data_IF_401757879916
#
_entry.id   IF_401757879916
#
_cell.length_a   1.000
_cell.length_b   1.000
_cell.length_c   1.000
_cell.angle_alpha   90.00
_cell.angle_beta   90.00
_cell.angle_gamma   90.00
#
_symmetry.space_group_name_H-M   'P 1'
#
loop_
_entity.id
_entity.type
_entity.pdbx_description
1 polymer ?
#
# COMPACT_ATOMS: atom_id res chain seq x y z
N UNK A 1 -19.01 16.37 -20.29
CA UNK A 1 -18.01 15.63 -19.44
C UNK A 1 -17.49 14.37 -19.80
N UNK A 2 -16.19 14.02 -19.72
CA UNK A 2 -15.56 13.11 -20.51
C UNK A 2 -15.36 12.12 -19.45
N UNK A 3 -15.89 10.45 -19.63
CA UNK A 3 -15.93 9.17 -18.43
C UNK A 3 -14.48 8.48 -18.88
N UNK A 4 -13.72 8.65 -18.05
CA UNK A 4 -12.90 6.92 -17.75
C UNK A 4 -13.62 5.67 -18.06
N UNK A 5 -12.98 5.06 -18.67
CA UNK A 5 -13.49 3.42 -19.03
C UNK A 5 -12.50 2.90 -17.77
N UNK A 6 -13.52 2.07 -17.01
CA UNK A 6 -13.13 0.84 -15.81
C UNK A 6 -11.96 -0.11 -16.38
N UNK A 7 -11.59 -0.52 -15.34
CA UNK A 7 -10.78 -2.28 -15.73
C UNK A 7 -11.74 -3.30 -16.12
N UNK A 8 -13.16 -3.03 -15.68
CA UNK A 8 -14.12 -3.83 -16.25
C UNK A 8 -14.69 -4.01 -17.59
N UNK A 9 -14.23 -2.68 -18.51
CA UNK A 9 -14.58 -1.83 -19.63
C UNK A 9 -13.76 -2.59 -20.59
N UNK A 10 -12.86 -2.70 -20.55
CA UNK A 10 -11.53 -2.84 -21.65
C UNK A 10 -10.83 -4.23 -21.27
N UNK A 11 -10.91 -5.04 -22.32
CA UNK A 11 -9.78 -6.37 -22.12
C UNK A 11 -8.82 -6.37 -23.59
N UNK A 12 -7.66 -6.05 -23.16
CA UNK A 12 -6.71 -5.83 -23.93
C UNK A 12 -6.32 -7.62 -24.42
N UNK A 13 -6.56 -8.29 -25.71
CA UNK A 13 -6.76 -9.29 -26.22
C UNK A 13 -5.20 -9.34 -26.72
N UNK A 14 -4.56 -9.30 -27.20
CA UNK A 14 -3.18 -9.47 -28.11
C UNK A 14 -2.03 -7.92 -28.32
N UNK A 15 -1.06 -9.05 -28.78
CA UNK A 15 -0.06 -7.70 -29.15
C UNK A 15 0.92 -7.24 -27.76
N UNK A 16 1.33 -5.94 -28.54
CA UNK A 16 2.52 -5.39 -27.64
C UNK A 16 2.08 -5.11 -26.19
N UNK A 17 0.73 -4.70 -25.99
CA UNK A 17 0.30 -4.51 -24.65
C UNK A 17 0.28 -6.35 -23.61
N UNK A 18 -0.49 -6.88 -24.55
CA UNK A 18 -1.00 -8.05 -23.96
C UNK A 18 0.40 -8.56 -23.65
N UNK A 19 1.81 -8.52 -23.95
CA UNK A 19 2.79 -9.32 -24.07
C UNK A 19 3.10 -8.17 -22.90
N UNK A 20 3.30 -7.32 -22.48
CA UNK A 20 3.49 -6.94 -21.11
C UNK A 20 3.09 -7.17 -19.94
N UNK A 21 1.62 -7.47 -20.05
CA UNK A 21 0.71 -7.88 -19.46
C UNK A 21 0.94 -8.95 -18.58
N UNK A 22 1.59 -9.82 -19.64
CA UNK A 22 1.74 -11.36 -19.36
C UNK A 22 2.90 -11.41 -18.28
N UNK A 23 4.11 -10.61 -18.93
CA UNK A 23 5.25 -10.65 -18.45
C UNK A 23 5.10 -10.21 -17.07
N UNK A 24 4.32 -9.34 -16.86
CA UNK A 24 4.16 -8.57 -15.34
C UNK A 24 3.61 -9.89 -14.51
N UNK A 25 2.29 -10.32 -14.77
CA UNK A 25 1.85 -11.00 -14.34
C UNK A 25 2.20 -12.21 -13.93
N UNK A 26 2.75 -12.83 -14.79
CA UNK A 26 3.86 -13.89 -14.73
C UNK A 26 5.01 -14.16 -14.21
N UNK A 27 5.97 -13.14 -14.71
CA UNK A 27 7.20 -12.50 -13.95
C UNK A 27 7.59 -11.83 -12.49
N UNK A 28 7.60 -10.44 -13.27
CA UNK A 28 8.30 -9.22 -12.86
C UNK A 28 6.99 -8.93 -11.37
N UNK A 29 5.63 -9.28 -11.36
CA UNK A 29 5.41 -9.08 -9.56
C UNK A 29 5.43 -10.27 -8.81
N UNK A 30 5.97 -11.53 -9.18
CA UNK A 30 6.80 -12.68 -8.28
C UNK A 30 8.22 -11.89 -7.69
N UNK A 31 8.96 -11.34 -9.05
CA UNK A 31 10.11 -11.00 -8.84
C UNK A 31 10.31 -10.14 -7.97
N UNK A 32 9.30 -8.70 -7.90
CA UNK A 32 9.47 -7.91 -7.09
C UNK A 32 9.17 -8.16 -5.52
N UNK A 33 7.88 -9.05 -5.32
CA UNK A 33 7.75 -9.70 -3.90
C UNK A 33 9.30 -10.22 -3.49
N UNK A 34 9.59 -11.29 -3.97
CA UNK A 34 11.10 -11.90 -3.82
C UNK A 34 12.26 -10.78 -3.39
N UNK A 35 12.24 -9.51 -3.97
CA UNK A 35 12.73 -8.43 -3.99
C UNK A 35 12.46 -7.41 -2.33
N UNK A 36 11.04 -7.19 -2.34
CA UNK A 36 10.68 -7.21 -0.97
C UNK A 36 11.05 -7.94 0.29
N UNK A 37 10.63 -9.03 -0.37
CA UNK A 37 11.19 -10.07 1.56
C UNK A 37 13.08 -10.11 0.73
N UNK A 38 14.15 -10.19 0.42
CA UNK A 38 15.08 -10.02 -0.02
C UNK A 38 15.15 -8.39 1.01
N UNK A 39 15.06 -7.44 0.53
CA UNK A 39 15.55 -6.07 0.95
C UNK A 39 15.07 -5.75 2.01
N UNK A 40 14.12 -6.70 2.91
CA UNK A 40 13.66 -6.64 4.18
C UNK A 40 12.32 -5.91 4.67
N UNK A 41 12.13 -5.59 3.20
CA UNK A 41 10.80 -4.36 3.32
C UNK A 41 9.59 -5.53 4.30
N UNK A 42 9.46 -6.50 3.93
CA UNK A 42 8.25 -7.34 4.50
C UNK A 42 8.25 -7.67 5.24
N UNK A 43 9.83 -7.60 5.96
CA UNK A 43 10.16 -8.12 7.68
C UNK A 43 9.79 -6.40 8.35
N UNK A 44 10.02 -5.52 8.07
CA UNK A 44 9.72 -4.52 8.69
C UNK A 44 8.38 -4.22 9.31
N UNK A 45 7.01 -4.34 8.41
CA UNK A 45 5.85 -4.84 9.13
C UNK A 45 5.73 -6.58 9.56
N UNK A 46 6.27 -7.08 9.56
CA UNK A 46 6.79 -8.44 10.66
C UNK A 46 6.86 -7.88 11.94
N UNK A 47 7.96 -7.08 12.24
CA UNK A 47 8.39 -6.37 13.07
C UNK A 47 7.39 -5.59 13.69
N UNK A 48 6.76 -4.84 13.22
CA UNK A 48 5.71 -3.88 13.61
C UNK A 48 4.73 -4.66 14.69
N UNK A 49 4.35 -5.78 13.48
CA UNK A 49 3.23 -6.71 14.15
C UNK A 49 3.65 -7.49 15.37
N UNK A 50 5.07 -7.73 15.73
CA UNK A 50 5.43 -8.61 16.74
C UNK A 50 5.50 -9.72 16.01
N UNK A 51 5.66 -10.03 15.16
CA UNK A 51 6.14 -11.25 14.92
C UNK A 51 7.71 -11.58 14.07
N UNK A 52 8.10 -10.99 14.17
CA UNK A 52 9.68 -11.03 13.83
C UNK A 52 10.62 -10.08 14.85
N UNK A 53 11.61 -10.66 15.44
CA UNK A 53 12.47 -9.40 16.46
C UNK A 53 13.80 -9.06 15.05
N UNK A 54 13.78 -7.87 15.09
CA UNK A 54 15.13 -7.19 14.79
C UNK A 54 14.69 -5.72 14.62
N UNK A 55 15.79 -4.91 13.63
CA UNK A 55 16.03 -3.99 13.17
C UNK A 55 15.51 -3.57 12.08
N UNK A 56 14.37 -2.45 11.94
CA UNK A 56 14.11 -1.83 10.35
C UNK A 56 15.91 -1.95 9.69
N UNK A 57 15.08 -2.32 8.23
CA UNK A 57 16.05 -1.86 6.94
C UNK A 57 14.99 -1.13 6.01
N UNK A 58 15.88 -0.27 5.03
CA UNK A 58 15.52 0.54 3.81
C UNK A 58 15.49 2.13 4.13
N UNK A 59 14.77 3.06 3.72
CA UNK A 59 14.47 3.89 3.58
C UNK A 59 13.27 4.35 4.20
N UNK A 60 12.87 5.51 4.92
CA UNK A 60 11.99 5.84 5.73
C UNK A 60 10.31 5.69 4.75
N UNK A 61 10.43 6.01 3.78
CA UNK A 61 9.41 5.49 2.86
C UNK A 61 9.18 4.17 2.25
N UNK A 62 10.14 3.07 3.10
CA UNK A 62 10.28 1.52 2.24
C UNK A 62 8.83 0.93 2.08
N UNK A 63 7.69 1.17 2.87
CA UNK A 63 6.81 0.69 3.22
C UNK A 63 5.84 1.03 1.84
N UNK A 64 6.13 2.02 1.39
CA UNK A 64 5.26 2.31 -0.28
C UNK A 64 5.65 1.39 -1.27
N UNK A 65 7.29 0.62 -1.01
CA UNK A 65 7.18 -0.57 -2.10
C UNK A 65 6.56 -1.43 -2.09
N UNK A 66 5.89 -1.87 -0.51
CA UNK A 66 5.40 -3.10 -0.58
C UNK A 66 3.45 -2.71 -1.06
N UNK A 67 3.38 -1.55 -0.68
CA UNK A 67 1.35 -1.30 -1.03
C UNK A 67 1.65 -1.13 -2.51
N UNK A 68 2.72 -0.06 -3.14
CA UNK A 68 2.71 -0.27 -4.59
C UNK A 68 2.77 -1.58 -5.27
N UNK A 69 3.41 -2.65 -4.83
CA UNK A 69 3.21 -3.86 -5.23
C UNK A 69 2.11 -4.53 -5.02
N UNK A 70 1.48 -4.46 -3.48
CA UNK A 70 0.07 -4.82 -3.53
C UNK A 70 -0.79 -4.08 -4.49
N UNK A 71 -0.85 -2.55 -4.79
CA UNK A 71 -1.96 -1.94 -5.85
C UNK A 71 -1.81 -2.59 -7.51
N UNK A 72 -0.40 -2.91 -7.88
CA UNK A 72 0.15 -3.67 -9.00
C UNK A 72 -0.51 -4.84 -9.04
N UNK A 73 -0.84 -6.05 -8.11
CA UNK A 73 -0.91 -7.30 -7.73
C UNK A 73 -2.72 -7.41 -7.54
N UNK A 74 -3.10 -6.19 -7.21
CA UNK A 74 -4.31 -6.31 -7.20
C UNK A 74 -4.95 -5.96 -8.43
N UNK A 75 -4.67 -5.31 -9.42
CA UNK A 75 -4.69 -4.92 -10.94
C UNK A 75 -4.52 -6.26 -11.37
N UNK A 76 -3.72 -6.95 -11.15
CA UNK A 76 -3.22 -8.44 -11.64
C UNK A 76 -4.29 -9.17 -11.45
N UNK A 77 -4.42 -9.48 -10.27
CA UNK A 77 -6.11 -10.32 -10.09
C UNK A 77 -7.08 -10.32 -10.96
N UNK A 78 -7.36 -9.02 -11.13
CA UNK A 78 -8.71 -8.72 -12.14
C UNK A 78 -8.72 -9.96 -13.65
N UNK A 79 -7.70 -9.74 -14.18
CA UNK A 79 -7.05 -10.84 -15.67
C UNK A 79 -6.52 -11.79 -15.13
N UNK A 80 -5.85 -11.88 -14.50
CA UNK A 80 -4.88 -13.37 -13.82
C UNK A 80 -5.20 -14.07 -12.85
N UNK A 81 -6.10 -14.91 -12.91
CA UNK A 81 -6.31 -15.74 -11.55
C UNK A 81 -5.43 -16.74 -11.59
N UNK A 82 -4.32 -15.91 -10.70
CA UNK A 82 -3.11 -17.24 -10.51
C UNK A 82 -3.29 -17.54 -8.41
N UNK A 83 -4.25 -18.43 -8.11
CA UNK A 83 -4.02 -18.98 -6.46
C UNK A 83 -2.70 -18.10 -5.58
N UNK A 84 -1.14 -18.82 -6.44
CA UNK A 84 -0.60 -17.88 -5.49
C UNK A 84 -0.12 -16.66 -5.09
N UNK A 85 -0.61 -15.92 -6.38
CA UNK A 85 -0.65 -14.07 -6.16
C UNK A 85 -1.92 -13.95 -4.73
N UNK A 86 -2.80 -14.80 -5.40
CA UNK A 86 -4.47 -14.43 -3.93
C UNK A 86 -3.23 -14.54 -2.89
N UNK A 87 -3.07 -15.90 -2.74
CA UNK A 87 -2.45 -16.12 -1.40
C UNK A 87 -1.42 -15.13 -1.03
N UNK A 88 -0.53 -14.72 -1.74
CA UNK A 88 0.64 -13.84 -1.44
C UNK A 88 -0.77 -12.25 -0.77
N UNK A 89 -1.49 -11.77 -1.58
CA UNK A 89 -1.98 -10.69 -1.36
C UNK A 89 -2.64 -10.64 0.11
N UNK A 90 -3.61 -11.91 -0.11
CA UNK A 90 -3.98 -12.06 1.45
C UNK A 90 -3.59 -12.45 2.69
N UNK A 91 -2.11 -12.91 2.45
CA UNK A 91 -1.35 -12.89 3.93
C UNK A 91 -0.52 -11.63 3.80
N UNK A 92 -0.47 -11.02 2.74
CA UNK A 92 0.38 -9.67 3.24
C UNK A 92 -0.81 -8.59 3.99
N UNK A 93 -2.43 -8.26 3.46
CA UNK A 93 -3.30 -8.11 3.58
C UNK A 93 -3.54 -7.99 5.60
N UNK A 94 -3.27 -9.48 5.62
CA UNK A 94 -3.74 -10.29 6.76
C UNK A 94 -1.96 -9.98 7.95
N UNK A 95 -1.33 -9.46 7.60
CA UNK A 95 0.14 -8.82 7.80
C UNK A 95 -0.41 -7.74 8.21
N UNK A 96 -0.58 -6.41 7.47
CA UNK A 96 -0.80 -5.32 7.62
C UNK A 96 -2.00 -5.37 8.50
N UNK A 97 -3.22 -5.37 8.76
CA UNK A 97 -4.17 -5.63 9.82
C UNK A 97 -3.20 -6.24 11.31
N UNK A 98 -2.63 -6.66 11.24
CA UNK A 98 -1.51 -6.83 12.52
C UNK A 98 -0.18 -6.08 12.96
N UNK A 99 0.00 -5.47 11.74
CA UNK A 99 1.19 -4.24 11.81
C UNK A 99 0.43 -3.13 12.38
N UNK A 100 -0.72 -2.58 11.89
CA UNK A 100 -1.44 -1.46 11.82
C UNK A 100 -1.77 -1.67 13.61
N UNK A 101 -1.28 -0.18 13.98
CA UNK A 101 -1.80 -0.20 15.57
C UNK A 101 -3.51 0.76 15.79
N UNK A 102 -3.95 0.46 16.68
CA UNK A 102 -5.33 0.12 17.02
C UNK A 102 -5.77 1.86 16.72
N UNK A 103 -5.46 2.88 16.93
CA UNK A 103 -5.93 4.12 16.04
C UNK A 103 -5.61 4.54 14.63
N UNK A 104 -5.42 3.55 13.67
CA UNK A 104 -5.64 2.93 12.23
C UNK A 104 -3.72 3.41 12.26
N UNK A 105 -2.79 3.96 12.96
CA UNK A 105 -1.45 4.15 12.51
C UNK A 105 -0.62 2.89 12.17
N UNK A 106 -0.39 3.26 10.26
CA UNK A 106 0.55 2.25 10.17
C UNK A 106 1.86 2.96 9.00
N UNK A 107 3.01 2.78 9.68
CA UNK A 107 4.15 3.55 9.34
C UNK A 107 5.21 2.70 9.88
N UNK A 108 6.04 1.56 9.48
CA UNK A 108 6.83 0.61 10.48
C UNK A 108 8.19 1.65 10.71
N UNK A 109 8.46 2.87 9.92
CA UNK A 109 9.66 3.58 10.27
C UNK A 109 9.19 4.14 11.64
N UNK A 110 8.24 4.89 11.80
CA UNK A 110 8.22 5.68 13.28
C UNK A 110 7.84 4.55 14.07
N UNK A 111 6.89 3.44 13.76
CA UNK A 111 6.38 2.76 14.97
C UNK A 111 7.36 1.64 15.42
N UNK A 112 8.66 1.02 15.05
CA UNK A 112 9.86 0.72 15.18
C UNK A 112 11.37 1.50 15.95
N UNK A 113 11.60 2.42 14.86
CA UNK A 113 12.60 3.90 15.17
C UNK A 113 12.37 4.35 16.35
N UNK A 114 11.29 5.24 16.09
CA UNK A 114 10.91 5.78 17.57
C UNK A 114 9.62 5.73 18.14
N UNK A 115 9.23 4.42 18.59
CA UNK A 115 8.05 4.72 19.07
C UNK A 115 7.17 5.80 19.65
N UNK A 116 5.75 5.85 19.49
CA UNK A 116 5.38 7.17 20.21
C UNK A 116 5.62 8.54 19.35
N UNK A 117 6.40 8.55 18.32
CA UNK A 117 6.56 9.77 17.44
C UNK A 117 6.33 9.61 16.66
N UNK A 118 5.22 10.74 16.08
CA UNK A 118 4.23 10.61 14.88
C UNK A 118 4.55 12.07 13.94
N UNK A 119 4.84 12.42 13.12
CA UNK A 119 4.39 13.50 12.29
C UNK A 119 5.36 14.83 12.82
N UNK A 120 6.38 14.23 13.59
CA UNK A 120 7.38 14.69 13.86
C UNK A 120 7.96 15.73 12.86
N UNK A 121 8.33 14.97 11.37
CA UNK A 121 9.19 15.62 10.67
C UNK A 121 8.45 15.27 8.78
N UNK A 122 7.17 15.84 8.90
CA UNK A 122 6.28 15.57 7.77
C UNK A 122 7.10 15.51 6.40
N UNK A 123 7.77 16.66 6.53
CA UNK A 123 8.82 17.57 5.28
C UNK A 123 9.93 16.07 4.91
N UNK A 124 10.19 15.63 5.76
CA UNK A 124 11.15 14.11 4.74
C UNK A 124 10.26 13.00 5.20
N UNK A 125 9.96 12.56 6.05
CA UNK A 125 9.77 10.67 6.88
C UNK A 125 8.57 10.26 6.11
N UNK A 126 7.93 10.86 4.81
CA UNK A 126 6.62 10.75 3.86
C UNK A 126 5.98 9.58 4.49
N UNK A 127 5.25 10.29 5.59
CA UNK A 127 4.48 9.43 6.54
C UNK A 127 2.92 9.53 5.54
N UNK A 128 2.37 10.43 5.29
CA UNK A 128 1.12 10.81 4.46
C UNK A 128 1.54 10.15 2.84
N UNK A 129 2.58 9.92 2.47
CA UNK A 129 2.67 9.40 1.44
C UNK A 129 2.96 7.55 1.59
N UNK A 130 3.53 7.24 2.44
CA UNK A 130 3.10 6.28 2.37
C UNK A 130 1.45 5.67 2.91
N UNK A 131 1.23 6.27 3.63
CA UNK A 131 -0.60 6.01 3.62
C UNK A 131 -1.28 6.72 2.31
N UNK A 132 -0.90 7.13 1.64
CA UNK A 132 -1.57 7.47 0.61
C UNK A 132 -1.21 6.20 -0.57
N UNK A 133 -0.02 5.64 -0.62
CA UNK A 133 0.18 4.58 -1.52
C UNK A 133 -0.49 3.31 -1.11
N UNK A 134 -1.16 2.78 0.67
CA UNK A 134 -1.89 2.35 1.21
C UNK A 134 -3.24 2.30 0.82
N UNK A 135 -3.41 3.53 0.63
CA UNK A 135 -4.96 3.76 0.15
C UNK A 135 -4.91 3.52 -1.18
N UNK A 136 -4.56 3.71 -2.25
CA UNK A 136 -4.39 3.38 -3.45
C UNK A 136 -4.59 1.84 -3.79
N UNK A 137 -3.82 0.88 -3.10
CA UNK A 137 -3.49 -0.33 -3.12
C UNK A 137 -5.08 -0.61 -2.67
N UNK A 138 -5.38 0.02 -1.50
CA UNK A 138 -7.11 -0.62 -0.74
C UNK A 138 -8.18 -0.57 -2.12
N UNK A 139 -8.39 0.67 -2.72
CA UNK A 139 -9.11 1.01 -3.61
C UNK A 139 -9.15 0.02 -4.52
N UNK A 140 -7.78 -0.29 -5.02
CA UNK A 140 -7.43 -0.97 -6.18
C UNK A 140 -7.97 -2.43 -5.87
N UNK A 141 -8.03 -3.10 -5.12
CA UNK A 141 -8.00 -4.08 -4.37
C UNK A 141 -9.42 -4.49 -4.16
N UNK A 142 -10.09 -3.18 -3.68
CA UNK A 142 -11.65 -3.26 -3.32
C UNK A 142 -12.43 -3.24 -4.87
N UNK A 143 -11.68 -2.29 -5.25
CA UNK A 143 -12.21 -2.57 -7.14
C UNK A 143 -12.54 -4.19 -8.06
N UNK A 144 -11.07 -4.71 -7.24
CA UNK A 144 -11.27 -5.97 -7.75
C UNK A 144 -11.75 -6.89 -7.51
N UNK A 145 -11.52 -7.07 -6.08
CA UNK A 145 -12.57 -8.30 -5.31
C UNK A 145 -13.56 -8.48 -4.77
N UNK A 146 -13.65 -7.04 -4.32
CA UNK A 146 -15.09 -6.36 -3.45
C UNK A 146 -15.11 -6.81 -2.33
N UNK A 147 -13.81 -6.93 -1.95
CA UNK A 147 -13.25 -7.80 0.00
C UNK A 147 -12.91 -6.51 0.27
N UNK A 148 -13.49 -6.21 1.57
CA UNK A 148 -13.52 -4.39 2.22
C UNK A 148 -11.97 -4.73 3.40
N UNK A 149 -11.39 -6.01 3.93
CA UNK A 149 -10.56 -6.23 4.38
C UNK A 149 -9.09 -5.11 4.34
N UNK A 150 -8.38 -4.69 3.45
CA UNK A 150 -7.57 -3.88 2.98
C UNK A 150 -8.32 -2.36 3.08
N UNK A 151 -9.67 -2.48 2.48
CA UNK A 151 -10.09 -0.76 2.60
C UNK A 151 -10.23 -0.46 3.64
N UNK A 152 -10.96 -1.59 4.98
CA UNK A 152 -10.48 -1.10 6.22
C UNK A 152 -9.75 -0.68 6.87
N UNK A 153 -8.02 -1.38 6.25
CA UNK A 153 -7.27 -0.59 7.18
C UNK A 153 -7.18 0.78 6.61
N UNK A 154 -7.09 0.60 5.15
CA UNK A 154 -7.18 2.42 4.37
C UNK A 154 -7.85 3.08 5.44
N UNK A 155 -8.91 2.87 5.37
CA UNK A 155 -10.29 3.96 6.25
C UNK A 155 -9.52 4.25 7.54
N UNK A 156 -9.16 3.01 8.43
CA UNK A 156 -8.32 3.58 9.56
C UNK A 156 -7.23 4.49 9.63
N UNK A 157 -6.51 4.42 8.69
CA UNK A 157 -5.49 5.69 8.17
C UNK A 157 -5.92 6.79 7.99
N UNK A 158 -6.77 7.08 6.95
CA UNK A 158 -7.57 7.84 6.50
C UNK A 158 -8.39 8.87 7.74
N UNK A 159 -8.64 7.89 8.64
CA UNK A 159 -9.76 8.43 9.43
C UNK A 159 -8.83 9.24 10.87
N UNK A 160 -7.60 8.73 10.86
CA UNK A 160 -6.69 9.10 11.72
C UNK A 160 -5.79 9.94 11.60
N UNK A 161 -5.81 10.60 9.68
CA UNK A 161 -4.96 11.34 9.47
C UNK A 161 -5.99 12.74 9.45
N UNK A 162 -7.47 12.68 9.01
CA UNK A 162 -8.61 13.55 9.43
C UNK A 162 -8.47 13.77 11.08
N UNK A 163 -8.64 13.05 11.64
CA UNK A 163 -9.04 13.57 12.76
C UNK A 163 -7.39 14.38 13.28
N UNK A 164 -6.55 14.10 13.15
CA UNK A 164 -5.29 14.52 13.38
C UNK A 164 -4.82 16.29 12.35
N UNK A 165 -5.43 16.30 11.18
CA UNK A 165 -4.77 17.49 10.60
C UNK A 165 -6.24 17.89 9.73
N UNK A 166 -7.71 17.56 9.67
CA UNK A 166 -8.77 18.16 8.93
C UNK A 166 -9.04 19.53 9.54
N UNK A 167 -8.32 20.17 10.68
CA UNK A 167 -8.37 21.48 11.09
C UNK A 167 -6.99 22.43 11.04
N UNK A 168 -5.80 21.61 10.62
CA UNK A 168 -4.73 22.12 10.56
C UNK A 168 -4.34 22.81 9.58
N UNK A 169 -3.19 23.96 9.53
CA UNK A 169 -2.73 24.91 8.91
C UNK A 169 -1.69 23.47 7.61
N UNK A 170 -1.25 24.29 6.85
CA UNK A 170 -0.78 24.21 5.83
C UNK A 170 1.05 23.72 5.70
N UNK A 171 1.25 24.11 6.96
CA UNK A 171 2.73 23.70 7.18
C UNK A 171 2.71 22.80 8.19
N UNK A 172 1.76 21.39 7.64
CA UNK A 172 1.45 20.21 8.87
C UNK A 172 0.79 19.47 7.22
N UNK A 173 1.62 19.62 6.09
CA UNK A 173 1.58 19.06 4.68
C UNK A 173 2.95 17.91 4.42
N UNK A 174 2.32 16.83 4.27
CA UNK A 174 3.83 15.85 3.63
C UNK A 174 4.55 16.74 2.43
N UNK A 175 5.89 16.35 2.61
CA UNK A 175 6.82 16.87 1.63
C UNK A 175 6.90 16.46 0.68
N UNK A 176 6.13 15.27 0.79
CA UNK A 176 5.81 14.24 -0.74
C UNK A 176 4.61 14.77 -0.75
N UNK A 177 4.08 15.22 -1.66
CA UNK A 177 2.23 14.89 -2.82
C UNK A 177 2.20 13.50 -2.83
N UNK A 178 1.07 12.88 -2.98
CA UNK A 178 0.46 12.08 -2.72
C UNK A 178 -0.59 11.29 -1.96
N UNK A 179 -0.71 11.71 -0.90
CA UNK A 179 -2.02 11.64 0.02
C UNK A 179 -3.23 12.14 -0.77
N UNK A 180 -3.08 13.52 -0.96
CA UNK A 180 -4.47 13.70 -1.70
C UNK A 180 -5.06 13.36 -2.74
N UNK A 181 -4.30 12.83 -3.95
CA UNK A 181 -5.16 12.07 -4.68
C UNK A 181 -5.67 10.85 -4.29
N UNK A 182 -4.96 9.63 -3.34
CA UNK A 182 -5.22 9.06 -2.35
C UNK A 182 -6.73 9.49 -1.95
N UNK A 183 -6.93 10.34 -0.91
CA UNK A 183 -7.42 10.52 -0.32
C UNK A 183 -9.38 10.94 -1.39
N UNK A 184 -8.86 11.41 -2.54
CA UNK A 184 -9.91 11.53 -3.74
C UNK A 184 -10.87 10.21 -4.43
N UNK A 185 -9.10 9.39 -4.07
CA UNK A 185 -10.10 8.08 -4.59
C UNK A 185 -10.73 6.99 -4.16
N UNK A 186 -10.55 7.45 -2.39
CA UNK A 186 -11.07 6.67 -1.18
C UNK A 186 -12.59 7.00 -0.75
#
# INVERSE_FOLDING_TARGET
MMREPTLHEVTITSGFWRDRQNLNAAHAIFYQWQKLEATRCIDNFRIAAGLLSGFREGFFFSDSDAYKWLDAASRIMFHYKDPQLFKLVDDFIDLLAKAQQSDGYLYTYNQIQFPGQRWVDLQVEHEFYCLGHLIEAAVSHYETTAETKLLSIAQKAADLLVKEFADSTPEYTDGHEEIEIALIKL
#
